data_IF_933723802825
#
_entry.id   IF_933723802825
#
_cell.length_a   1.000
_cell.length_b   1.000
_cell.length_c   1.000
_cell.angle_alpha   90.00
_cell.angle_beta   90.00
_cell.angle_gamma   90.00
#
_symmetry.space_group_name_H-M   'P 1'
#
loop_
_entity.id
_entity.type
_entity.pdbx_description
1 polymer ?
#
# COMPACT_ATOMS: atom_id res chain seq x y z
N UNK A 1 10.89 -0.23 14.55
CA UNK A 1 9.86 0.57 13.69
C UNK A 1 9.18 0.08 12.85
N UNK A 2 8.27 0.19 12.88
CA UNK A 2 6.94 -0.91 12.35
C UNK A 2 7.28 0.24 10.87
N UNK A 3 7.31 -1.06 9.56
CA UNK A 3 7.25 -0.59 8.39
C UNK A 3 5.75 -0.40 8.02
N UNK A 4 5.13 0.28 7.64
CA UNK A 4 4.12 0.74 6.85
C UNK A 4 3.77 -0.54 5.98
N UNK A 5 3.22 -1.20 6.14
CA UNK A 5 2.95 -2.09 5.01
C UNK A 5 1.54 -2.61 4.35
N UNK A 6 1.15 -2.38 3.46
CA UNK A 6 -0.26 -3.27 2.78
C UNK A 6 0.12 -4.90 3.19
N UNK A 7 -0.88 -5.10 4.54
CA UNK A 7 -0.50 -6.69 4.91
C UNK A 7 -0.77 -7.93 4.11
N UNK A 8 0.21 -8.58 3.55
CA UNK A 8 0.12 -9.58 2.32
C UNK A 8 -1.37 -10.21 2.54
N UNK A 9 -1.35 -11.02 3.66
CA UNK A 9 -1.77 -12.22 4.09
C UNK A 9 -3.30 -12.09 4.20
N UNK A 10 -3.87 -10.42 4.29
CA UNK A 10 -5.17 -10.34 3.98
C UNK A 10 -5.96 -9.90 2.59
N UNK A 11 -6.29 -11.26 2.25
CA UNK A 11 -7.01 -11.70 0.78
C UNK A 11 -7.62 -12.86 1.04
N UNK A 12 -8.92 -12.54 1.90
CA UNK A 12 -9.65 -13.45 2.49
C UNK A 12 -10.63 -13.84 1.33
N UNK A 13 -10.47 -13.18 0.07
CA UNK A 13 -11.46 -13.82 -1.53
C UNK A 13 -10.33 -14.23 -2.63
N UNK A 14 -9.37 -14.44 -2.18
CA UNK A 14 -8.03 -15.07 -2.83
C UNK A 14 -8.27 -14.68 -4.27
N UNK A 15 -8.71 -12.79 -4.70
CA UNK A 15 -9.04 -12.29 -5.47
C UNK A 15 -7.11 -11.87 -6.17
N UNK A 16 -7.19 -12.34 -7.38
CA UNK A 16 -5.60 -12.01 -8.36
C UNK A 16 -6.24 -10.27 -8.30
N UNK A 17 -6.62 -9.37 -8.25
CA UNK A 17 -7.18 -7.99 -8.06
C UNK A 17 -6.86 -7.48 -7.35
N UNK A 18 -7.32 -8.24 -5.70
CA UNK A 18 -6.79 -7.38 -4.74
C UNK A 18 -5.39 -7.73 -4.23
N UNK A 19 -4.73 -8.78 -4.85
CA UNK A 19 -3.50 -8.85 -4.74
C UNK A 19 -2.56 -7.94 -5.16
N UNK A 20 -2.85 -7.89 -6.69
CA UNK A 20 -2.49 -6.78 -7.85
C UNK A 20 -2.07 -5.48 -7.02
N UNK A 21 -3.84 -4.79 -6.70
CA UNK A 21 -3.51 -3.37 -6.25
C UNK A 21 -2.62 -3.13 -5.22
N UNK A 22 -2.10 -4.44 -3.82
CA UNK A 22 -1.44 -4.66 -2.72
C UNK A 22 0.23 -4.46 -3.39
N UNK A 23 0.50 -5.60 -4.59
CA UNK A 23 1.88 -5.23 -4.78
C UNK A 23 2.15 -3.99 -5.16
N UNK A 24 1.17 -3.13 -6.51
CA UNK A 24 1.78 -2.25 -7.24
C UNK A 24 1.60 -1.10 -6.04
N UNK A 25 1.09 -0.97 -5.03
CA UNK A 25 1.21 -0.04 -3.64
C UNK A 25 2.68 -0.30 -3.08
N UNK A 26 2.92 -1.58 -2.76
CA UNK A 26 4.29 -1.83 -1.81
C UNK A 26 5.85 -1.62 -2.84
N UNK A 27 5.37 -1.46 -4.23
CA UNK A 27 6.46 -1.50 -5.01
C UNK A 27 6.98 0.14 -5.21
N UNK A 28 5.54 1.02 -5.50
CA UNK A 28 5.62 2.18 -5.43
C UNK A 28 5.95 3.19 -4.25
N UNK A 29 5.75 2.10 -2.83
CA UNK A 29 6.05 3.09 -1.96
C UNK A 29 7.66 2.33 -1.23
N UNK A 30 8.08 1.36 -1.67
CA UNK A 30 9.48 0.76 -1.68
C UNK A 30 10.57 1.70 -2.16
N UNK A 31 9.77 2.23 -3.66
CA UNK A 31 10.26 3.27 -5.05
C UNK A 31 10.59 4.86 -4.06
N UNK A 32 9.91 5.06 -2.89
CA UNK A 32 9.84 6.36 -2.45
C UNK A 32 10.68 6.24 -1.54
N UNK A 33 10.73 5.06 -0.52
CA UNK A 33 11.66 5.00 0.49
C UNK A 33 12.87 4.91 -0.15
N UNK A 34 13.37 4.40 -1.12
CA UNK A 34 14.91 4.46 -1.83
C UNK A 34 15.07 6.06 -2.66
N UNK A 35 13.95 6.34 -2.74
CA UNK A 35 14.58 8.09 -3.80
C UNK A 35 14.00 9.06 -3.24
N UNK A 36 13.05 8.99 -1.94
CA UNK A 36 12.91 10.03 -1.52
C UNK A 36 13.70 10.22 0.12
N UNK A 37 14.24 11.43 0.54
CA UNK A 37 14.81 11.77 1.73
C UNK A 37 13.72 11.24 2.84
N UNK A 38 14.12 10.95 4.54
CA UNK A 38 13.59 10.85 5.18
C UNK A 38 12.71 12.08 5.66
N UNK A 39 11.92 12.43 5.58
CA UNK A 39 11.21 13.61 5.86
C UNK A 39 9.34 13.62 6.21
N UNK A 40 8.83 14.31 6.73
CA UNK A 40 7.72 14.06 7.12
C UNK A 40 6.51 14.27 5.76
N UNK A 41 6.73 15.06 4.63
CA UNK A 41 5.97 14.64 3.23
C UNK A 41 6.13 13.47 2.79
N UNK A 42 7.40 12.69 3.06
CA UNK A 42 7.43 11.31 2.64
C UNK A 42 6.50 10.59 2.95
N UNK A 43 6.64 10.51 4.54
CA UNK A 43 5.72 9.88 5.36
C UNK A 43 4.05 10.06 5.47
N UNK A 44 3.72 10.94 4.85
CA UNK A 44 2.63 11.51 4.82
C UNK A 44 1.93 10.66 3.23
N UNK A 45 3.03 10.81 2.17
CA UNK A 45 2.75 10.02 0.74
C UNK A 45 2.91 8.69 1.41
N UNK A 46 3.58 7.85 2.05
CA UNK A 46 3.39 6.67 1.90
C UNK A 46 1.75 6.13 3.08
N UNK A 47 1.59 6.57 3.64
CA UNK A 47 0.56 6.59 4.55
C UNK A 47 -1.04 7.13 3.95
N UNK A 48 -0.91 7.80 2.77
CA UNK A 48 -2.02 8.10 1.63
C UNK A 48 -2.11 6.93 1.05
N UNK A 49 -0.71 6.40 0.19
CA UNK A 49 -0.76 5.23 -0.43
C UNK A 49 -1.47 3.67 0.12
N UNK A 50 -1.29 3.59 1.01
CA UNK A 50 -1.10 2.96 2.53
C UNK A 50 -3.05 2.32 2.36
N UNK A 51 -3.34 3.91 2.68
CA UNK A 51 -4.99 4.62 3.00
C UNK A 51 -5.82 3.96 1.40
N UNK A 52 -5.16 4.64 0.25
CA UNK A 52 -5.61 3.92 -1.39
C UNK A 52 -6.08 2.68 -1.49
N UNK A 53 -4.64 2.01 -0.95
CA UNK A 53 -4.98 0.45 -1.39
C UNK A 53 -6.20 -0.05 -0.25
N UNK A 54 -6.22 0.45 0.56
CA UNK A 54 -7.29 -0.36 0.99
C UNK A 54 -8.37 -0.03 1.00
N UNK A 55 -8.83 1.59 0.42
CA UNK A 55 -9.90 2.05 -0.37
C UNK A 55 -10.32 0.82 -1.57
N UNK A 56 -9.10 0.49 -2.12
CA UNK A 56 -9.57 0.21 -3.44
C UNK A 56 -9.77 -1.34 -3.45
N UNK A 57 -9.19 -1.83 -2.60
CA UNK A 57 -9.31 -3.87 -2.14
C UNK A 57 -11.05 -3.57 -1.30
N UNK A 58 -10.98 -2.68 -1.08
CA UNK A 58 -12.77 -2.60 -0.19
C UNK A 58 -13.71 -2.71 -1.64
N UNK A 59 -13.51 -1.13 -2.34
CA UNK A 59 -14.35 -1.16 -3.19
C UNK A 59 -15.03 -2.58 -4.09
N UNK A 60 -14.12 -3.08 -4.07
CA UNK A 60 -14.01 -4.64 -4.86
C UNK A 60 -15.51 -5.13 -4.66
N UNK A 61 -15.86 -5.26 -2.90
CA UNK A 61 -16.73 -5.83 -2.36
C UNK A 61 -18.14 -4.67 -1.57
N UNK A 62 -18.24 -4.01 -2.21
CA UNK A 62 -19.26 -3.02 -2.31
C UNK A 62 -20.29 -2.62 -3.59
#
# INVERSE_FOLDING_TARGET
MDKETTIPEFNPSGSDVVAEIKARTEDLMEFIRANVPDNRRRSIALTNYEQAAMWAVKANFT
#
